data_IF_033656629859
#
_entry.id   IF_033656629859
#
_cell.length_a   1.000
_cell.length_b   1.000
_cell.length_c   1.000
_cell.angle_alpha   90.00
_cell.angle_beta   90.00
_cell.angle_gamma   90.00
#
_symmetry.space_group_name_H-M   'P 1'
#
loop_
_entity.id
_entity.type
_entity.pdbx_description
1 polymer ?
#
# COMPACT_ATOMS: atom_id res chain seq x y z
N UNK A 1 3.15 -20.66 15.70
CA UNK A 1 3.74 -20.62 14.77
C UNK A 1 5.36 -20.89 14.59
N UNK A 2 6.25 -21.86 13.45
CA UNK A 2 7.61 -21.51 13.64
C UNK A 2 8.47 -21.38 12.45
N UNK A 3 9.29 -21.04 12.69
CA UNK A 3 10.32 -20.12 11.63
C UNK A 3 12.02 -20.36 11.88
N UNK A 4 12.42 -20.85 10.71
CA UNK A 4 13.88 -20.83 10.75
C UNK A 4 14.43 -20.02 10.16
N UNK A 5 16.03 -18.82 10.60
CA UNK A 5 15.66 -17.98 9.75
C UNK A 5 17.54 -17.90 9.55
N UNK A 6 17.68 -18.02 8.06
CA UNK A 6 18.99 -18.00 7.02
C UNK A 6 19.10 -16.48 7.17
N UNK A 7 19.78 -15.84 7.73
CA UNK A 7 19.65 -14.19 7.77
C UNK A 7 21.11 -13.83 7.17
N UNK A 8 21.89 -14.41 6.53
CA UNK A 8 23.07 -14.40 5.84
C UNK A 8 23.19 -15.05 4.36
N UNK A 9 22.04 -15.81 4.28
CA UNK A 9 21.69 -16.65 2.98
C UNK A 9 22.39 -17.71 2.37
N UNK A 10 23.29 -17.79 2.92
CA UNK A 10 24.55 -18.61 3.09
C UNK A 10 24.23 -20.48 2.58
N UNK A 11 22.99 -20.47 3.59
CA UNK A 11 22.70 -22.37 2.86
C UNK A 11 22.05 -22.05 1.30
N UNK A 12 21.64 -21.16 1.02
CA UNK A 12 21.40 -21.28 -0.80
C UNK A 12 22.30 -20.49 -1.61
N UNK A 13 23.36 -20.36 -1.20
CA UNK A 13 24.21 -19.72 -1.85
C UNK A 13 25.68 -20.89 -2.67
N UNK A 14 25.61 -22.16 -2.07
CA UNK A 14 26.69 -23.79 -2.39
C UNK A 14 25.83 -23.86 -3.72
N UNK A 15 26.42 -24.16 -4.96
CA UNK A 15 26.92 -25.47 -5.41
C UNK A 15 26.82 -26.80 -5.24
N UNK A 16 27.00 -26.78 -3.76
CA UNK A 16 27.03 -28.09 -3.09
C UNK A 16 25.81 -29.05 -2.79
N UNK A 17 25.51 -30.25 -2.80
CA UNK A 17 24.68 -30.80 -1.68
C UNK A 17 24.33 -29.83 -0.30
N UNK A 18 23.06 -29.66 0.05
CA UNK A 18 22.50 -28.88 0.96
C UNK A 18 23.32 -29.88 2.20
N UNK A 19 23.62 -28.92 3.22
CA UNK A 19 24.20 -29.93 4.67
C UNK A 19 22.95 -30.37 5.15
N UNK A 20 22.95 -31.23 5.72
CA UNK A 20 21.97 -32.02 6.42
C UNK A 20 21.35 -31.21 7.49
N UNK A 21 22.12 -29.85 8.21
CA UNK A 21 21.04 -29.19 8.96
C UNK A 21 21.13 -27.76 8.36
N UNK A 22 19.79 -26.70 8.38
CA UNK A 22 19.26 -25.88 7.75
C UNK A 22 21.05 -24.78 9.20
N UNK A 23 21.08 -23.84 8.18
CA UNK A 23 22.12 -22.95 8.87
C UNK A 23 21.14 -21.92 9.12
N UNK A 24 20.91 -21.75 10.52
CA UNK A 24 20.37 -20.67 10.98
C UNK A 24 20.45 -19.46 11.92
N UNK A 25 20.64 -18.59 12.01
CA UNK A 25 20.98 -17.61 13.10
C UNK A 25 19.72 -17.33 14.04
N UNK A 26 18.72 -17.37 13.23
CA UNK A 26 17.31 -17.17 14.22
C UNK A 26 16.37 -18.00 14.18
N UNK A 27 15.58 -19.16 15.26
CA UNK A 27 15.12 -19.85 15.20
C UNK A 27 13.63 -19.29 16.23
N UNK A 28 12.31 -19.01 15.27
CA UNK A 28 11.13 -18.28 16.48
C UNK A 28 10.17 -19.81 16.24
N UNK A 29 9.33 -19.88 17.40
CA UNK A 29 8.42 -20.63 17.73
C UNK A 29 7.50 -19.87 18.93
N UNK A 30 6.22 -19.70 18.57
CA UNK A 30 5.09 -18.85 19.42
C UNK A 30 4.05 -20.38 19.75
N UNK A 31 3.87 -20.91 21.14
CA UNK A 31 3.00 -21.53 21.21
C UNK A 31 1.91 -20.90 22.01
N UNK A 32 0.89 -20.76 21.98
CA UNK A 32 -0.39 -20.05 22.70
C UNK A 32 0.37 -18.34 22.90
N UNK A 33 0.33 -18.04 24.21
CA UNK A 33 0.69 -16.78 24.42
C UNK A 33 2.36 -16.33 24.92
N UNK A 34 3.04 -17.59 24.75
CA UNK A 34 4.26 -17.58 24.85
C UNK A 34 5.09 -17.69 23.26
N UNK A 35 6.59 -17.31 23.11
CA UNK A 35 7.16 -16.75 22.04
C UNK A 35 8.43 -16.76 22.89
N UNK A 36 9.42 -18.57 22.06
CA UNK A 36 10.85 -18.72 21.94
C UNK A 36 11.27 -18.71 20.78
N UNK A 37 12.82 -18.07 20.89
CA UNK A 37 13.86 -17.13 19.93
C UNK A 37 14.69 -18.07 20.54
N UNK A 38 15.27 -18.77 19.20
CA UNK A 38 17.32 -19.18 19.66
C UNK A 38 17.95 -18.44 18.98
N UNK A 39 18.75 -18.52 19.08
CA UNK A 39 19.74 -17.46 18.16
C UNK A 39 21.24 -18.36 17.92
N UNK A 40 21.77 -17.96 17.28
CA UNK A 40 23.61 -18.47 17.23
C UNK A 40 24.06 -17.49 16.89
N UNK A 41 24.56 -16.77 17.93
CA UNK A 41 25.20 -15.60 18.56
C UNK A 41 26.58 -15.47 17.45
N UNK A 42 27.51 -16.72 17.74
CA UNK A 42 28.70 -16.82 16.85
C UNK A 42 28.96 -17.41 15.44
N UNK A 43 27.80 -17.95 14.91
CA UNK A 43 27.53 -18.06 13.73
C UNK A 43 28.36 -19.31 13.50
N UNK A 44 28.63 -20.38 14.04
CA UNK A 44 28.68 -21.27 14.31
C UNK A 44 27.90 -22.61 13.78
N UNK A 45 26.90 -22.50 13.13
CA UNK A 45 26.03 -23.37 12.88
C UNK A 45 24.95 -23.92 14.25
N UNK A 46 25.33 -22.94 15.33
CA UNK A 46 24.31 -23.76 16.21
C UNK A 46 23.59 -22.84 17.09
N UNK A 47 22.42 -23.33 17.94
CA UNK A 47 21.96 -22.06 18.47
C UNK A 47 22.28 -22.32 19.93
N UNK A 48 22.94 -21.43 20.20
CA UNK A 48 23.45 -20.81 21.65
C UNK A 48 23.07 -20.10 22.69
N UNK A 49 21.84 -19.28 22.08
CA UNK A 49 21.04 -18.59 23.27
C UNK A 49 19.33 -18.88 23.15
N UNK A 50 18.74 -18.97 23.78
CA UNK A 50 17.09 -19.30 24.48
C UNK A 50 16.64 -17.90 24.65
N UNK A 51 15.86 -16.91 24.18
CA UNK A 51 14.50 -16.61 25.03
C UNK A 51 13.53 -16.65 25.14
N UNK A 52 12.92 -16.49 26.15
CA UNK A 52 11.35 -16.53 26.40
C UNK A 52 10.80 -15.25 26.64
N UNK A 53 9.77 -15.17 26.04
CA UNK A 53 8.72 -13.96 25.90
C UNK A 53 6.81 -14.75 26.38
N UNK A 54 7.19 -14.60 27.64
CA UNK A 54 5.73 -15.11 28.24
C UNK A 54 4.16 -14.67 27.93
N UNK A 55 4.23 -13.68 27.13
CA UNK A 55 3.16 -12.71 26.81
C UNK A 55 2.86 -12.39 25.37
N UNK A 56 4.33 -12.75 24.61
CA UNK A 56 4.33 -12.69 23.36
C UNK A 56 3.97 -11.28 23.24
N UNK A 57 4.59 -10.43 24.13
CA UNK A 57 4.53 -8.77 23.65
C UNK A 57 6.13 -7.96 23.16
N UNK A 58 6.79 -8.79 22.92
CA UNK A 58 7.84 -8.62 22.17
C UNK A 58 9.21 -7.85 23.20
N UNK A 59 8.78 -8.88 24.71
CA UNK A 59 9.75 -8.40 25.35
C UNK A 59 10.31 -9.40 26.38
N UNK A 60 11.42 -10.26 25.89
CA UNK A 60 11.53 -11.56 26.54
C UNK A 60 11.91 -11.39 28.18
N UNK A 61 10.97 -12.42 29.09
CA UNK A 61 11.56 -12.33 30.87
C UNK A 61 12.51 -13.26 30.66
N UNK A 62 12.72 -14.23 30.18
CA UNK A 62 13.83 -14.95 30.60
C UNK A 62 15.10 -15.38 29.43
N UNK A 63 15.79 -15.42 29.54
CA UNK A 63 17.00 -15.84 28.57
C UNK A 63 18.44 -17.13 29.30
N UNK A 64 18.18 -17.92 28.61
CA UNK A 64 19.10 -19.51 28.54
C UNK A 64 20.22 -19.53 27.94
N UNK A 65 21.59 -19.32 27.96
CA UNK A 65 22.36 -20.31 27.60
C UNK A 65 22.43 -21.66 27.12
N UNK A 66 22.96 -21.99 25.89
CA UNK A 66 22.88 -23.37 25.56
C UNK A 66 24.12 -23.92 25.44
N UNK A 67 24.03 -25.01 26.52
CA UNK A 67 25.85 -25.76 26.13
C UNK A 67 25.63 -26.44 25.16
N UNK A 68 27.04 -27.05 24.86
CA UNK A 68 26.79 -27.97 23.52
C UNK A 68 26.16 -29.31 23.77
N UNK A 69 25.84 -29.92 24.94
CA UNK A 69 25.33 -30.69 25.38
C UNK A 69 23.90 -30.74 25.58
N UNK A 70 23.12 -29.35 25.02
CA UNK A 70 21.72 -29.28 25.44
C UNK A 70 21.46 -28.22 26.34
N UNK A 71 22.32 -28.08 27.13
CA UNK A 71 21.76 -27.80 28.53
C UNK A 71 21.79 -26.60 28.99
N UNK A 72 20.45 -25.82 29.21
CA UNK A 72 19.78 -24.61 29.48
C UNK A 72 20.73 -23.99 30.76
N UNK A 73 21.50 -23.45 30.84
CA UNK A 73 21.63 -22.44 31.74
C UNK A 73 20.79 -21.13 31.71
N UNK A 74 20.70 -20.09 32.29
CA UNK A 74 19.84 -19.19 32.57
C UNK A 74 20.77 -18.35 32.75
N UNK A 75 20.72 -16.88 32.36
CA UNK A 75 21.46 -15.93 32.27
C UNK A 75 21.01 -15.01 31.59
N UNK A 76 20.47 -13.64 32.95
CA UNK A 76 20.07 -12.70 32.58
C UNK A 76 20.77 -11.32 31.84
N UNK A 77 22.00 -11.71 32.03
CA UNK A 77 22.83 -10.54 31.31
C UNK A 77 22.64 -10.01 29.93
N UNK A 78 22.39 -11.91 29.45
CA UNK A 78 22.26 -11.61 28.03
C UNK A 78 20.54 -11.24 27.35
N UNK A 79 20.09 -10.92 28.44
CA UNK A 79 18.66 -10.58 27.96
C UNK A 79 18.52 -9.31 27.36
N UNK A 80 18.12 -8.82 25.71
CA UNK A 80 17.79 -8.24 24.90
C UNK A 80 16.37 -7.56 25.84
N UNK A 81 16.49 -6.43 25.00
CA UNK A 81 14.92 -5.05 25.46
C UNK A 81 13.84 -5.75 24.28
N UNK A 82 14.40 -6.81 23.52
CA UNK A 82 13.37 -6.87 22.34
C UNK A 82 13.69 -8.84 21.90
N UNK A 83 12.48 -9.21 21.82
CA UNK A 83 12.74 -10.78 21.27
C UNK A 83 13.78 -10.95 19.74
N UNK A 84 13.73 -10.31 18.67
CA UNK A 84 14.44 -10.37 17.77
C UNK A 84 15.45 -8.68 18.00
N UNK A 85 16.31 -9.34 18.41
CA UNK A 85 17.60 -8.31 18.94
C UNK A 85 18.72 -8.31 18.11
N UNK A 86 18.76 -7.27 17.78
CA UNK A 86 20.36 -7.05 16.52
C UNK A 86 21.26 -7.24 17.69
N UNK A 87 21.30 -7.03 18.82
CA UNK A 87 22.17 -7.14 19.83
C UNK A 87 22.86 -8.64 19.79
N UNK A 88 22.28 -9.72 19.62
CA UNK A 88 22.30 -11.22 19.66
C UNK A 88 23.10 -11.68 18.41
N UNK A 89 22.88 -11.11 16.92
CA UNK A 89 23.34 -11.13 15.95
C UNK A 89 25.21 -10.20 15.82
N UNK A 90 25.66 -10.87 15.49
CA UNK A 90 27.60 -10.34 15.35
C UNK A 90 27.58 -9.78 14.37
N UNK A 91 27.51 -9.84 13.17
CA UNK A 91 27.13 -9.06 12.03
C UNK A 91 26.13 -7.87 12.15
N UNK A 92 26.55 -6.91 12.15
CA UNK A 92 25.42 -5.75 11.90
C UNK A 92 25.12 -5.66 10.47
N UNK A 93 25.59 -6.25 9.52
CA UNK A 93 25.07 -6.11 8.43
C UNK A 93 24.05 -7.10 8.18
N UNK A 94 24.07 -8.19 9.02
CA UNK A 94 22.68 -8.45 9.29
C UNK A 94 21.25 -8.09 10.29
N UNK A 95 21.83 -6.97 10.27
CA UNK A 95 20.43 -6.08 10.86
C UNK A 95 19.25 -5.55 10.44
N UNK A 96 19.78 -4.72 9.19
CA UNK A 96 18.67 -4.55 8.79
C UNK A 96 17.85 -5.42 7.61
N UNK A 97 18.34 -6.93 7.62
CA UNK A 97 17.68 -7.96 7.25
C UNK A 97 16.81 -8.71 8.39
N UNK A 98 17.08 -8.32 9.31
CA UNK A 98 16.67 -8.59 10.63
C UNK A 98 15.42 -8.13 10.57
N UNK A 99 15.36 -6.79 10.55
CA UNK A 99 14.05 -5.54 10.09
C UNK A 99 13.14 -5.82 9.26
N UNK A 100 13.55 -6.42 8.34
CA UNK A 100 13.18 -6.82 6.97
C UNK A 100 11.81 -7.77 7.22
N UNK A 101 12.29 -8.93 7.81
CA UNK A 101 12.09 -10.18 7.61
C UNK A 101 11.14 -10.13 9.22
N UNK A 102 11.35 -9.28 10.37
CA UNK A 102 10.17 -8.82 11.65
C UNK A 102 9.21 -8.29 10.71
N UNK A 103 9.54 -7.01 9.98
CA UNK A 103 7.94 -6.35 9.29
C UNK A 103 7.15 -7.64 8.04
N UNK A 104 8.33 -8.43 7.70
CA UNK A 104 7.76 -9.61 6.91
C UNK A 104 6.08 -10.45 7.31
N UNK A 105 6.81 -11.28 8.57
CA UNK A 105 6.47 -12.17 9.52
C UNK A 105 4.98 -11.69 10.26
N UNK A 106 4.95 -10.11 10.50
CA UNK A 106 4.26 -9.63 11.43
C UNK A 106 5.03 -9.07 12.64
N UNK A 107 5.89 -9.66 12.78
CA UNK A 107 6.79 -9.41 14.00
C UNK A 107 7.97 -8.19 14.22
N UNK A 108 7.06 -7.34 14.06
CA UNK A 108 7.29 -5.81 14.25
C UNK A 108 7.68 -5.70 15.96
N UNK A 109 6.72 -5.94 16.38
CA UNK A 109 6.55 -5.91 18.19
C UNK A 109 8.06 -6.65 18.49
N UNK A 110 8.27 -7.92 18.30
CA UNK A 110 9.85 -8.26 18.61
C UNK A 110 10.81 -7.62 18.56
N UNK A 111 10.94 -6.52 17.65
CA UNK A 111 12.03 -6.10 16.85
C UNK A 111 12.42 -4.32 17.15
N UNK A 112 13.27 -4.16 17.89
CA UNK A 112 13.92 -2.78 18.29
C UNK A 112 13.53 -1.52 17.22
N UNK A 113 12.92 -0.25 17.05
CA UNK A 113 12.68 0.45 16.58
C UNK A 113 13.90 0.65 15.36
N UNK A 114 14.89 0.72 15.67
CA UNK A 114 16.17 1.00 15.00
C UNK A 114 16.45 -0.06 14.46
N UNK A 115 16.29 -1.30 14.47
CA UNK A 115 16.33 -2.30 13.48
C UNK A 115 15.43 -2.29 12.29
N UNK A 116 13.75 -2.10 12.79
CA UNK A 116 12.94 -1.64 11.71
C UNK A 116 13.58 -0.44 11.19
N UNK A 117 14.05 0.24 11.44
CA UNK A 117 14.54 1.40 10.57
C UNK A 117 15.37 1.34 10.08
N UNK A 118 16.52 0.76 10.35
CA UNK A 118 17.51 0.03 9.29
C UNK A 118 16.59 -1.28 8.10
N UNK A 119 15.65 -1.79 8.62
CA UNK A 119 15.21 -2.70 7.53
C UNK A 119 14.21 -1.39 6.17
N UNK A 120 13.90 -0.94 7.31
CA UNK A 120 13.10 0.63 6.34
C UNK A 120 13.94 1.16 5.24
N UNK A 121 15.00 1.67 5.84
CA UNK A 121 16.66 2.48 5.25
C UNK A 121 16.38 1.98 4.27
N UNK A 122 16.56 0.18 4.46
CA UNK A 122 17.29 -0.37 2.90
C UNK A 122 15.99 -0.73 1.98
N UNK A 123 14.77 0.04 2.36
CA UNK A 123 13.67 0.04 1.02
C UNK A 123 14.14 0.07 -0.66
N UNK A 124 14.49 -0.86 -0.98
CA UNK A 124 15.10 -1.28 -2.38
C UNK A 124 13.95 -1.90 -2.70
N UNK A 125 13.16 -1.20 -4.04
CA UNK A 125 12.05 -1.63 -4.63
C UNK A 125 12.49 -3.14 -5.14
N UNK A 126 11.75 -4.19 -4.80
CA UNK A 126 11.60 -5.51 -4.72
C UNK A 126 12.34 -5.89 -6.02
N UNK A 127 12.77 -6.63 -6.64
CA UNK A 127 13.09 -7.54 -7.74
C UNK A 127 11.46 -8.12 -8.07
N UNK A 128 11.20 -7.14 -9.47
CA UNK A 128 9.49 -7.51 -9.92
C UNK A 128 9.35 -9.19 -10.50
N UNK A 129 10.27 -9.56 -10.96
CA UNK A 129 10.08 -11.26 -11.36
C UNK A 129 10.30 -12.44 -10.48
N UNK A 130 10.75 -12.31 -9.09
CA UNK A 130 11.55 -12.82 -7.90
C UNK A 130 11.17 -12.78 -6.98
N UNK A 131 11.15 -11.69 -6.37
CA UNK A 131 10.55 -11.18 -4.99
C UNK A 131 9.08 -11.44 -4.47
N UNK A 132 7.61 -11.87 -5.36
CA UNK A 132 6.60 -12.44 -4.93
C UNK A 132 6.82 -13.76 -5.30
N UNK A 133 7.96 -14.66 -5.41
CA UNK A 133 8.06 -15.55 -5.10
C UNK A 133 9.01 -16.77 -5.95
N UNK A 134 9.48 -18.17 -5.93
CA UNK A 134 9.42 -19.06 -6.76
C UNK A 134 9.46 -20.12 -7.46
N UNK A 135 7.80 -20.56 -6.89
CA UNK A 135 6.98 -21.46 -6.84
C UNK A 135 5.44 -21.26 -7.40
N UNK A 136 5.07 -21.22 -8.32
CA UNK A 136 3.64 -21.01 -8.84
C UNK A 136 3.04 -21.65 -10.04
N UNK A 137 2.10 -20.96 -10.12
CA UNK A 137 1.26 -21.62 -11.55
C UNK A 137 0.59 -20.15 -12.43
N UNK A 138 0.41 -20.97 -13.75
CA UNK A 138 -0.66 -19.91 -14.76
C UNK A 138 -1.66 -20.22 -14.88
N UNK A 139 -2.56 -18.83 -14.72
CA UNK A 139 -4.00 -18.63 -14.49
C UNK A 139 -4.43 -17.82 -15.95
N UNK A 140 -5.44 -18.45 -16.28
CA UNK A 140 -6.31 -17.80 -17.30
C UNK A 140 -7.46 -17.14 -16.14
N UNK A 141 -7.11 -15.35 -16.78
CA UNK A 141 -8.40 -14.52 -15.61
C UNK A 141 -9.09 -14.46 -16.73
N UNK A 142 -9.33 -13.98 -17.63
CA UNK A 142 -10.33 -13.45 -18.43
C UNK A 142 -11.19 -14.65 -19.33
N UNK A 143 -10.87 -15.66 -19.02
CA UNK A 143 -11.13 -17.43 -19.36
C UNK A 143 -11.38 -17.52 -21.29
N UNK A 144 -10.31 -17.11 -21.57
CA UNK A 144 -9.84 -16.61 -23.30
C UNK A 144 -8.99 -18.07 -23.58
N UNK A 145 -8.80 -19.01 -22.82
CA UNK A 145 -7.88 -20.33 -22.89
C UNK A 145 -6.87 -20.27 -22.84
N UNK A 146 -6.32 -19.07 -22.44
CA UNK A 146 -4.53 -19.02 -22.60
C UNK A 146 -4.23 -17.99 -21.28
N UNK A 147 -3.37 -18.47 -20.39
CA UNK A 147 -2.92 -17.95 -19.09
C UNK A 147 -2.15 -16.39 -19.27
N UNK A 148 -2.41 -15.69 -18.82
CA UNK A 148 -2.66 -14.11 -18.77
C UNK A 148 -1.65 -13.52 -17.44
N UNK A 149 -1.52 -14.78 -16.30
CA UNK A 149 -1.18 -14.54 -15.02
C UNK A 149 -0.27 -15.49 -14.57
N UNK A 150 0.65 -15.29 -13.93
CA UNK A 150 1.30 -16.17 -13.07
C UNK A 150 1.53 -16.08 -11.56
N UNK A 151 0.43 -17.12 -10.94
CA UNK A 151 0.43 -16.91 -9.33
C UNK A 151 1.40 -17.37 -8.88
N UNK A 152 2.20 -16.76 -8.13
CA UNK A 152 3.80 -16.98 -7.41
C UNK A 152 3.47 -16.81 -5.84
N UNK A 153 4.54 -17.34 -5.16
CA UNK A 153 4.80 -17.48 -3.58
C UNK A 153 6.08 -17.75 -3.38
N UNK A 154 6.46 -16.89 -1.78
CA UNK A 154 7.34 -17.34 -1.78
C UNK A 154 7.48 -17.17 0.40
N UNK A 155 8.78 -17.89 0.85
CA UNK A 155 8.37 -18.28 1.94
C UNK A 155 7.33 -17.15 2.88
N UNK A 156 7.97 -15.90 2.70
CA UNK A 156 7.47 -14.46 3.42
C UNK A 156 6.75 -13.72 2.24
N UNK A 157 6.82 -13.82 1.24
CA UNK A 157 5.64 -13.06 0.33
C UNK A 157 4.77 -13.93 -0.66
N UNK A 158 4.01 -13.44 -1.26
CA UNK A 158 2.98 -13.82 -2.45
C UNK A 158 3.04 -12.81 -3.82
N UNK A 159 3.18 -13.45 -4.58
CA UNK A 159 3.01 -12.20 -5.74
C UNK A 159 2.15 -12.62 -7.13
N UNK A 160 2.07 -11.92 -7.53
CA UNK A 160 1.35 -12.45 -9.20
C UNK A 160 2.35 -11.39 -10.07
N UNK A 161 2.71 -11.98 -11.67
CA UNK A 161 2.89 -11.26 -12.92
C UNK A 161 1.83 -11.57 -13.85
N UNK A 162 2.05 -10.30 -14.06
CA UNK A 162 0.61 -9.87 -15.57
C UNK A 162 1.32 -10.35 -16.94
N UNK A 163 1.23 -11.33 -18.05
CA UNK A 163 1.73 -11.05 -19.10
C UNK A 163 0.52 -10.54 -19.95
N UNK A 164 0.10 -9.36 -19.65
CA UNK A 164 -1.21 -8.68 -20.46
C UNK A 164 -0.89 -9.12 -22.08
N UNK A 165 0.11 -9.30 -22.84
CA UNK A 165 0.09 -9.31 -24.25
C UNK A 165 0.25 -11.01 -24.68
N UNK A 166 -0.02 -11.72 -23.98
CA UNK A 166 0.21 -13.23 -23.33
C UNK A 166 1.24 -14.05 -23.93
N UNK A 167 2.68 -13.56 -24.49
CA UNK A 167 3.51 -13.26 -25.55
C UNK A 167 4.54 -14.96 -25.01
N UNK A 168 4.56 -15.22 -23.34
CA UNK A 168 5.38 -16.12 -22.62
C UNK A 168 3.90 -16.85 -22.22
N UNK A 169 3.31 -16.22 -20.79
CA UNK A 169 2.63 -16.94 -20.19
C UNK A 169 1.17 -17.96 -21.35
N UNK A 170 0.56 -17.57 -22.39
CA UNK A 170 0.07 -17.80 -23.66
C UNK A 170 0.43 -19.35 -24.26
N UNK A 171 1.64 -19.39 -24.02
CA UNK A 171 2.07 -20.45 -24.33
C UNK A 171 2.17 -22.00 -23.37
N UNK A 172 1.58 -21.90 -22.28
CA UNK A 172 1.42 -22.60 -21.06
C UNK A 172 -0.02 -22.99 -21.14
N UNK A 173 -0.48 -23.80 -20.06
CA UNK A 173 -1.67 -24.60 -20.17
C UNK A 173 -2.26 -24.06 -18.59
N UNK A 174 -3.29 -23.39 -18.53
CA UNK A 174 -4.17 -23.00 -17.00
C UNK A 174 -3.42 -23.98 -16.04
N UNK A 175 -2.81 -23.82 -14.82
CA UNK A 175 -2.74 -24.94 -14.19
C UNK A 175 -1.09 -25.21 -14.40
N UNK A 176 -0.41 -25.25 -15.74
CA UNK A 176 0.61 -25.75 -15.57
C UNK A 176 1.51 -24.28 -14.41
N UNK A 177 2.85 -25.64 -13.91
CA UNK A 177 3.75 -24.91 -13.11
C UNK A 177 4.69 -23.94 -14.10
N UNK A 178 4.95 -22.47 -13.26
CA UNK A 178 5.71 -21.88 -13.82
C UNK A 178 7.22 -21.22 -13.54
N UNK A 179 7.11 -22.58 -12.07
CA UNK A 179 8.62 -22.14 -11.30
C UNK A 179 9.68 -22.56 -11.97
N UNK A 180 10.12 -22.90 -13.26
CA UNK A 180 11.07 -22.80 -14.23
C UNK A 180 11.34 -21.24 -14.63
N UNK A 181 10.02 -20.53 -15.12
CA UNK A 181 10.08 -19.63 -15.37
C UNK A 181 10.63 -18.36 -15.00
N UNK A 182 10.23 -18.33 -13.75
CA UNK A 182 10.52 -17.23 -12.87
C UNK A 182 11.55 -17.54 -11.81
N UNK A 183 12.23 -18.59 -11.84
CA UNK A 183 13.62 -18.83 -11.56
C UNK A 183 14.65 -17.93 -12.40
N UNK A 184 14.16 -18.38 -13.54
CA UNK A 184 15.08 -18.55 -14.67
C UNK A 184 14.54 -16.87 -15.26
N UNK A 185 13.76 -16.24 -14.57
CA UNK A 185 13.15 -14.70 -14.83
C UNK A 185 13.03 -14.64 -16.32
N UNK A 186 12.08 -15.48 -16.63
CA UNK A 186 11.56 -15.57 -18.18
C UNK A 186 10.29 -14.80 -18.56
N UNK A 187 9.77 -15.17 -17.61
CA UNK A 187 8.36 -14.56 -17.90
C UNK A 187 8.48 -12.89 -18.60
N UNK A 188 7.72 -12.31 -19.64
CA UNK A 188 7.74 -11.04 -19.91
C UNK A 188 6.77 -10.96 -19.09
N UNK A 189 6.66 -9.82 -18.58
CA UNK A 189 5.30 -9.31 -17.60
C UNK A 189 5.35 -7.81 -17.68
N UNK A 190 4.16 -6.94 -17.80
CA UNK A 190 3.88 -5.74 -17.86
C UNK A 190 3.57 -5.51 -16.25
N UNK A 191 3.21 -5.85 -15.67
CA UNK A 191 2.77 -5.73 -14.60
C UNK A 191 3.14 -6.94 -13.17
N UNK A 192 4.21 -6.40 -12.42
CA UNK A 192 4.54 -7.72 -10.77
C UNK A 192 3.94 -6.86 -9.93
N UNK A 193 2.89 -7.55 -9.63
CA UNK A 193 2.12 -7.34 -8.04
C UNK A 193 3.06 -8.06 -6.53
N UNK A 194 3.24 -7.62 -5.65
CA UNK A 194 3.91 -8.58 -4.75
C UNK A 194 3.47 -8.05 -3.54
N UNK A 195 2.96 -9.20 -2.43
CA UNK A 195 2.42 -8.48 -1.23
C UNK A 195 3.57 -9.23 -0.19
N UNK A 196 4.68 -8.78 0.82
CA UNK A 196 5.31 -8.70 1.91
C UNK A 196 4.89 -8.17 2.93
N UNK A 197 4.49 -9.07 3.97
CA UNK A 197 4.06 -8.01 5.38
C UNK A 197 3.00 -7.59 5.08
N UNK A 198 2.98 -6.20 5.93
CA UNK A 198 1.79 -5.32 5.55
C UNK A 198 2.39 -4.29 3.74
N UNK A 199 3.05 -4.76 3.43
CA UNK A 199 3.20 -3.78 1.95
C UNK A 199 3.05 -4.56 0.35
N UNK A 200 2.65 -3.80 -0.36
CA UNK A 200 2.18 -4.33 -1.40
C UNK A 200 2.80 -3.64 -2.33
N UNK A 201 3.16 -3.96 -3.43
CA UNK A 201 3.87 -2.86 -4.84
C UNK A 201 3.49 -3.64 -5.39
N UNK A 202 3.40 -2.67 -6.59
CA UNK A 202 2.91 -3.03 -8.05
C UNK A 202 3.77 -2.17 -8.60
N UNK A 203 4.72 -3.23 -9.91
CA UNK A 203 5.69 -2.42 -10.80
C UNK A 203 5.07 -2.72 -12.10
N UNK A 204 5.15 -1.59 -12.94
CA UNK A 204 5.17 -1.32 -14.15
C UNK A 204 5.75 -0.98 -15.62
N UNK A 205 6.19 -1.99 -16.09
CA UNK A 205 6.57 -1.61 -17.55
C UNK A 205 5.38 -1.01 -18.71
N UNK A 206 6.09 0.89 -18.31
CA UNK A 206 5.10 1.66 -19.03
C UNK A 206 5.42 1.89 -20.34
N UNK A 207 6.65 1.43 -21.10
CA UNK A 207 6.65 1.42 -22.19
C UNK A 207 6.57 0.18 -23.18
N UNK A 208 6.46 -0.60 -22.65
CA UNK A 208 6.32 -2.24 -23.17
C UNK A 208 7.89 -2.69 -23.40
N UNK A 209 9.25 -2.38 -22.71
CA UNK A 209 10.36 -2.59 -23.24
C UNK A 209 10.67 -3.65 -22.80
N UNK A 210 9.71 -4.78 -21.95
CA UNK A 210 10.35 -5.53 -21.25
C UNK A 210 10.84 -5.21 -19.45
N UNK A 211 11.39 -3.73 -19.45
CA UNK A 211 12.02 -3.47 -17.94
C UNK A 211 10.48 -2.84 -16.84
N UNK A 212 10.57 -3.59 -16.02
CA UNK A 212 9.79 -2.37 -15.09
C UNK A 212 10.15 -0.89 -15.02
N UNK A 213 9.65 -0.14 -15.26
CA UNK A 213 10.47 1.72 -15.41
C UNK A 213 9.76 2.01 -13.97
N UNK A 214 8.54 1.83 -13.45
CA UNK A 214 7.51 2.02 -12.12
C UNK A 214 7.38 1.21 -11.12
N UNK A 215 7.59 1.69 -10.44
CA UNK A 215 6.92 0.84 -8.76
C UNK A 215 6.50 1.88 -7.99
N UNK A 216 5.56 1.26 -7.69
CA UNK A 216 4.41 1.68 -6.60
C UNK A 216 4.54 1.14 -5.49
N UNK A 217 4.00 1.61 -3.97
CA UNK A 217 3.96 1.09 -2.78
C UNK A 217 2.97 1.52 -1.89
N UNK A 218 1.91 0.88 -1.69
CA UNK A 218 0.92 0.93 -0.61
C UNK A 218 2.00 0.13 1.14
N UNK A 219 1.68 0.78 2.05
CA UNK A 219 2.29 0.26 3.23
C UNK A 219 1.18 0.86 4.40
N UNK A 220 0.51 -0.14 5.13
CA UNK A 220 -0.01 -0.08 6.05
C UNK A 220 -1.21 -0.97 5.88
N UNK A 221 -1.58 -1.38 4.60
CA UNK A 221 -3.35 -1.95 4.37
C UNK A 221 -3.46 -3.02 4.92
N UNK A 222 -4.54 -3.04 5.59
CA UNK A 222 -5.76 -4.37 5.28
C UNK A 222 -5.83 -4.16 3.85
N UNK A 223 -6.51 -5.56 3.10
CA UNK A 223 -6.73 -5.38 1.93
C UNK A 223 -7.59 -4.58 1.20
N UNK A 224 -8.03 -3.54 1.69
CA UNK A 224 -9.27 -2.22 1.53
C UNK A 224 -8.47 -0.84 1.36
N UNK A 225 -8.46 -0.38 0.46
CA UNK A 225 -7.86 0.71 -0.07
C UNK A 225 -6.20 0.78 -0.63
N UNK A 226 -6.06 -0.07 -1.19
CA UNK A 226 -4.79 -0.38 -2.21
C UNK A 226 -4.44 1.46 -2.78
N UNK A 227 -3.65 1.94 -1.88
CA UNK A 227 -3.32 3.89 -2.37
C UNK A 227 -1.92 3.74 -2.20
N UNK A 228 -1.32 4.40 -2.78
CA UNK A 228 0.03 4.20 -3.09
C UNK A 228 0.59 5.29 -2.06
N UNK A 229 1.44 5.40 -1.22
CA UNK A 229 2.24 6.28 -0.39
C UNK A 229 3.41 6.51 0.08
N UNK A 230 3.87 5.28 -1.44
CA UNK A 230 5.35 5.97 -1.78
C UNK A 230 5.40 4.89 -3.56
N UNK A 231 6.22 5.91 -4.31
CA UNK A 231 6.62 5.74 -6.10
C UNK A 231 7.93 5.97 -6.62
N UNK A 232 8.25 5.17 -7.09
CA UNK A 232 9.80 5.23 -7.68
C UNK A 232 9.31 4.91 -9.15
N UNK A 233 10.16 6.16 -9.95
CA UNK A 233 10.79 5.61 -11.72
C UNK A 233 12.13 4.75 -11.36
N UNK A 234 11.82 4.06 -12.23
CA UNK A 234 12.97 3.19 -12.73
C UNK A 234 13.83 3.47 -13.77
N UNK A 235 14.73 4.21 -13.78
CA UNK A 235 15.14 4.58 -15.50
C UNK A 235 16.43 3.30 -15.80
N UNK A 236 16.80 3.45 -16.71
CA UNK A 236 17.90 2.41 -17.78
C UNK A 236 19.15 2.50 -16.82
N UNK A 237 19.45 3.12 -15.27
CA UNK A 237 20.34 2.74 -15.00
C UNK A 237 20.09 2.00 -13.69
N UNK A 238 18.88 1.61 -13.69
CA UNK A 238 17.65 0.38 -12.60
C UNK A 238 18.03 0.91 -11.54
N UNK A 239 18.57 2.36 -10.95
CA UNK A 239 18.46 2.87 -9.61
C UNK A 239 17.25 3.85 -9.20
N UNK A 240 16.63 3.67 -8.39
CA UNK A 240 14.94 3.86 -8.12
C UNK A 240 15.14 5.69 -8.34
N UNK A 241 13.98 6.41 -8.45
CA UNK A 241 14.72 7.69 -8.54
C UNK A 241 13.18 8.08 -7.74
N UNK A 242 12.63 8.78 -6.75
CA UNK A 242 11.28 9.26 -6.30
C UNK A 242 10.37 9.70 -7.68
N UNK A 243 9.29 8.97 -7.34
CA UNK A 243 7.89 9.68 -8.08
C UNK A 243 6.67 10.15 -7.67
N UNK A 244 6.97 11.29 -7.00
CA UNK A 244 5.93 11.70 -6.18
C UNK A 244 4.26 12.00 -6.86
N UNK A 245 4.53 12.47 -8.27
CA UNK A 245 2.98 12.52 -8.80
C UNK A 245 1.78 10.97 -8.92
N UNK A 246 2.48 9.81 -7.95
CA UNK A 246 1.62 8.53 -8.05
C UNK A 246 1.00 8.50 -6.88
N UNK A 247 1.76 9.33 -5.57
CA UNK A 247 1.21 9.65 -4.04
C UNK A 247 0.08 9.74 -3.78
N UNK A 248 -0.77 8.79 -3.43
CA UNK A 248 -2.44 9.15 -3.00
C UNK A 248 -3.50 8.63 -3.81
N UNK A 249 -2.67 7.70 -4.78
CA UNK A 249 -3.44 7.44 -6.44
C UNK A 249 -3.34 6.05 -5.94
N UNK A 250 -4.38 5.19 -6.66
CA UNK A 250 -4.74 3.80 -6.34
C UNK A 250 -3.31 3.34 -6.65
N UNK A 251 -3.19 1.98 -6.16
CA UNK A 251 -2.08 0.92 -6.60
C UNK A 251 -1.76 0.20 -7.62
N UNK A 252 -3.22 0.09 -8.01
CA UNK A 252 -3.49 -0.96 -9.22
C UNK A 252 -4.14 -0.32 -10.61
N UNK A 253 -3.28 -0.06 -11.41
CA UNK A 253 -3.40 1.24 -12.79
C UNK A 253 -3.51 0.69 -14.08
N UNK A 254 -4.42 -0.40 -14.58
CA UNK A 254 -3.80 -0.96 -15.83
C UNK A 254 -4.08 -0.05 -17.00
N UNK A 255 -4.18 1.11 -16.61
CA UNK A 255 -3.65 2.30 -18.11
C UNK A 255 -2.67 2.77 -17.99
N UNK A 256 -1.61 2.51 -17.03
CA UNK A 256 -0.26 2.83 -17.12
C UNK A 256 0.45 1.73 -18.29
N UNK A 257 -0.19 0.66 -18.56
CA UNK A 257 0.03 0.10 -19.94
C UNK A 257 -0.41 0.10 -20.78
N UNK A 258 -2.02 0.20 -21.01
CA UNK A 258 -2.00 0.26 -22.53
C UNK A 258 -2.96 -0.83 -22.79
N UNK A 259 -3.00 -2.44 -22.01
CA UNK A 259 -3.05 -3.70 -22.36
C UNK A 259 -4.55 -3.27 -21.75
N UNK A 260 -5.82 -3.47 -21.79
CA UNK A 260 -7.11 -3.71 -21.36
C UNK A 260 -7.48 -4.75 -20.95
N UNK A 261 -6.68 -5.76 -21.02
CA UNK A 261 -6.99 -7.78 -20.16
C UNK A 261 -5.93 -7.48 -19.15
N UNK A 262 -4.97 -6.38 -18.52
CA UNK A 262 -4.44 -6.42 -17.43
C UNK A 262 -5.65 -5.75 -16.13
N UNK A 263 -6.28 -5.02 -16.54
CA UNK A 263 -7.61 -4.87 -15.59
C UNK A 263 -8.45 -6.56 -15.31
N UNK A 264 -8.68 -6.90 -15.88
CA UNK A 264 -8.83 -8.39 -15.59
C UNK A 264 -8.09 -9.05 -14.66
N UNK A 265 -6.95 -9.54 -14.91
CA UNK A 265 -5.98 -9.70 -14.14
C UNK A 265 -5.35 -9.13 -13.12
N UNK A 266 -5.21 -7.65 -12.85
CA UNK A 266 -5.65 -6.97 -11.45
C UNK A 266 -6.87 -7.26 -10.65
N UNK A 267 -8.04 -7.19 -11.08
CA UNK A 267 -9.23 -7.34 -10.92
C UNK A 267 -9.56 -8.95 -9.48
N UNK A 268 -8.50 -10.02 -10.28
CA UNK A 268 -8.54 -11.62 -9.49
C UNK A 268 -7.73 -10.64 -8.14
N UNK A 269 -6.78 -9.86 -8.17
CA UNK A 269 -6.20 -9.57 -6.97
C UNK A 269 -6.82 -8.78 -6.12
N UNK A 270 -7.26 -7.78 -6.39
CA UNK A 270 -7.97 -6.47 -5.98
C UNK A 270 -9.04 -6.40 -6.39
N UNK A 271 -10.52 -5.65 -5.68
CA UNK A 271 -11.42 -4.86 -6.29
C UNK A 271 -11.07 -3.41 -6.28
N UNK A 272 -10.05 -2.76 -5.74
CA UNK A 272 -9.47 -1.55 -5.89
C UNK A 272 -8.47 -1.32 -7.33
N UNK A 273 -9.12 -1.39 -8.17
CA UNK A 273 -8.48 -1.04 -9.41
C UNK A 273 -9.13 0.14 -10.02
N UNK A 274 -7.70 0.85 -10.29
CA UNK A 274 -8.16 1.95 -11.10
C UNK A 274 -9.52 1.89 -12.49
N UNK A 275 -10.50 2.51 -12.53
CA UNK A 275 -11.43 2.37 -13.50
C UNK A 275 -10.36 3.33 -14.77
N UNK A 276 -9.61 4.80 -14.54
CA UNK A 276 -9.03 5.34 -15.63
C UNK A 276 -7.70 5.89 -15.02
N UNK A 277 -7.05 6.70 -15.58
CA UNK A 277 -5.84 7.39 -15.19
C UNK A 277 -6.28 8.93 -14.97
N UNK A 278 -7.68 8.96 -14.95
CA UNK A 278 -8.60 10.60 -14.21
C UNK A 278 -8.58 9.85 -13.00
N UNK A 279 -9.81 11.21 -12.48
CA UNK A 279 -10.41 10.43 -10.95
C UNK A 279 -10.47 9.15 -10.85
N UNK A 280 -10.40 8.11 -11.96
CA UNK A 280 -11.05 6.44 -11.23
C UNK A 280 -9.70 6.04 -10.50
N UNK A 281 -8.78 6.64 -10.94
CA UNK A 281 -7.75 6.38 -10.32
C UNK A 281 -7.16 6.65 -8.67
N UNK A 282 -8.45 7.59 -8.45
CA UNK A 282 -8.43 8.03 -6.85
C UNK A 282 -9.40 7.37 -6.23
N UNK A 283 -9.66 7.62 -4.71
CA UNK A 283 -10.71 6.70 -4.26
C UNK A 283 -12.17 7.57 -4.44
N UNK A 284 -12.88 6.67 -4.97
CA UNK A 284 -14.35 7.24 -5.54
C UNK A 284 -15.14 8.10 -4.08
N UNK A 285 -15.36 9.32 -4.99
CA UNK A 285 -15.97 10.14 -3.96
C UNK A 285 -17.78 9.50 -3.55
N UNK A 286 -18.49 8.57 -4.39
CA UNK A 286 -19.33 8.08 -3.95
C UNK A 286 -19.10 6.25 -3.99
N UNK A 287 -18.32 5.83 -2.97
CA UNK A 287 -17.83 4.48 -2.94
C UNK A 287 -18.89 3.70 -3.52
N UNK A 288 -19.00 2.05 -3.73
CA UNK A 288 -20.10 0.80 -3.98
C UNK A 288 -20.08 1.12 -2.55
N UNK A 289 -21.50 1.21 -2.09
CA UNK A 289 -22.41 0.45 -1.13
C UNK A 289 -22.20 1.24 0.08
N UNK A 290 -21.60 2.76 -0.11
CA UNK A 290 -21.31 3.73 0.85
C UNK A 290 -22.98 4.18 0.93
N UNK A 291 -23.26 4.20 2.97
CA UNK A 291 -25.07 4.82 3.12
C UNK A 291 -24.72 6.04 3.87
N UNK A 292 -25.37 7.49 2.73
CA UNK A 292 -25.47 8.43 2.56
C UNK A 292 -26.48 9.32 4.16
N UNK A 293 -26.23 9.87 4.40
CA UNK A 293 -27.16 10.51 5.21
C UNK A 293 -26.94 12.14 5.63
N UNK A 294 -28.17 13.12 5.40
CA UNK A 294 -27.66 14.36 6.06
C UNK A 294 -27.07 14.23 7.20
N UNK A 295 -26.10 15.41 7.62
CA UNK A 295 -25.41 15.98 8.86
C UNK A 295 -25.78 17.47 8.97
N UNK A 296 -26.60 17.20 9.97
CA UNK A 296 -26.72 18.40 10.19
C UNK A 296 -25.33 19.50 10.93
N UNK A 297 -25.31 20.78 10.63
CA UNK A 297 -24.19 21.64 11.45
C UNK A 297 -24.49 22.88 12.04
N UNK A 298 -24.28 22.96 13.31
CA UNK A 298 -25.00 24.00 13.58
C UNK A 298 -24.80 25.40 12.73
N UNK A 299 -25.89 26.03 12.90
CA UNK A 299 -25.53 27.31 11.78
C UNK A 299 -25.29 27.26 10.16
N UNK A 300 -25.84 26.13 9.72
CA UNK A 300 -25.97 25.80 8.18
C UNK A 300 -27.27 25.49 8.15
N UNK A 301 -28.49 25.65 7.12
CA UNK A 301 -29.08 24.90 6.47
C UNK A 301 -29.22 23.65 6.39
N UNK A 302 -30.10 22.78 7.01
CA UNK A 302 -30.63 21.79 6.01
C UNK A 302 -29.99 21.05 4.94
N UNK A 303 -29.41 20.07 4.67
CA UNK A 303 -29.23 19.12 3.31
C UNK A 303 -27.49 19.82 2.72
N UNK A 304 -27.05 20.74 3.43
CA UNK A 304 -25.74 21.40 2.61
C UNK A 304 -24.53 20.26 2.74
N UNK A 305 -24.79 19.27 3.70
CA UNK A 305 -23.30 18.24 3.97
C UNK A 305 -24.46 17.32 4.20
N UNK A 306 -23.76 16.28 3.07
CA UNK A 306 -24.04 14.80 3.26
C UNK A 306 -22.67 14.27 3.90
N UNK A 307 -23.47 13.09 4.81
CA UNK A 307 -21.88 12.07 5.25
C UNK A 307 -21.95 10.22 4.64
N UNK A 308 -21.17 9.45 4.47
CA UNK A 308 -21.18 8.17 4.63
C UNK A 308 -21.43 7.58 5.75
N UNK A 309 -21.65 6.72 5.69
CA UNK A 309 -21.51 5.60 6.79
C UNK A 309 -20.35 4.39 6.11
N UNK A 310 -19.43 4.42 5.99
CA UNK A 310 -18.80 3.11 5.00
C UNK A 310 -17.29 2.83 5.75
N UNK A 311 -17.33 2.48 6.90
CA UNK A 311 -15.79 1.66 7.53
C UNK A 311 -15.06 0.93 6.30
N UNK A 312 -13.56 1.45 6.42
CA UNK A 312 -12.51 2.63 7.00
C UNK A 312 -13.16 3.44 6.03
N UNK A 313 -14.04 4.26 4.99
CA UNK A 313 -13.97 5.13 4.30
C UNK A 313 -15.06 6.11 5.23
N UNK A 314 -14.87 7.36 4.82
CA UNK A 314 -15.72 8.16 5.40
C UNK A 314 -15.68 9.43 4.11
N UNK A 315 -16.98 9.75 3.51
CA UNK A 315 -17.20 10.60 2.59
C UNK A 315 -18.05 11.79 3.31
N UNK A 316 -17.55 12.73 3.22
CA UNK A 316 -18.52 13.87 3.07
C UNK A 316 -18.66 14.68 1.99
N UNK A 317 -20.12 15.38 1.69
CA UNK A 317 -19.74 15.88 0.46
C UNK A 317 -20.56 16.81 0.72
N UNK A 318 -20.13 18.20 0.12
CA UNK A 318 -20.95 19.94 0.27
C UNK A 318 -21.15 20.42 -0.96
N UNK A 319 -22.51 20.50 -0.68
CA UNK A 319 -23.15 20.99 -1.45
C UNK A 319 -23.37 22.93 -1.17
N UNK A 320 -22.16 23.84 -1.22
CA UNK A 320 -21.67 25.10 -1.21
C UNK A 320 -23.21 26.06 -1.63
N UNK A 321 -23.40 25.88 -2.67
CA UNK A 321 -24.46 27.13 -3.52
C UNK A 321 -25.91 26.92 -3.54
N UNK A 322 -26.05 25.35 -2.85
CA UNK A 322 -27.35 25.22 -2.50
C UNK A 322 -28.19 24.61 -3.66
N UNK A 323 -27.62 24.40 -4.89
CA UNK A 323 -28.52 23.97 -5.67
C UNK A 323 -29.19 22.55 -5.76
N UNK A 324 -28.43 21.70 -4.82
CA UNK A 324 -29.52 20.58 -4.48
C UNK A 324 -30.70 20.53 -3.58
N UNK A 325 -31.51 20.12 -3.96
CA UNK A 325 -32.93 20.43 -3.19
C UNK A 325 -33.17 19.42 -2.45
N UNK A 326 -32.00 19.45 -1.25
CA UNK A 326 -32.52 18.29 -0.40
C UNK A 326 -33.50 18.63 0.48
N UNK A 327 -34.51 17.66 1.19
CA UNK A 327 -35.47 18.44 1.82
C UNK A 327 -35.84 17.16 3.24
N UNK A 328 -37.04 17.11 4.30
CA UNK A 328 -36.59 16.14 5.40
C UNK A 328 -37.38 14.78 4.93
N UNK A 329 -37.84 15.09 3.90
CA UNK A 329 -38.19 13.42 3.11
C UNK A 329 -37.30 13.07 1.80
N UNK A 330 -36.36 13.28 1.60
CA UNK A 330 -35.58 13.35 0.65
C UNK A 330 -35.01 12.17 1.08
N UNK A 331 -35.20 10.97 0.29
CA UNK A 331 -34.03 9.80 0.25
C UNK A 331 -32.90 10.24 -0.25
N UNK A 332 -31.84 10.26 0.40
CA UNK A 332 -30.49 11.26 0.37
C UNK A 332 -30.01 10.26 0.10
N UNK A 333 -29.70 8.56 0.17
CA UNK A 333 -29.44 7.32 -0.46
C UNK A 333 -29.21 7.63 -2.05
N UNK A 334 -30.64 7.93 -2.48
CA UNK A 334 -30.76 8.00 -3.52
C UNK A 334 -30.89 9.06 -4.80
N UNK A 335 -30.42 10.23 -3.79
CA UNK A 335 -29.94 11.12 -4.57
C UNK A 335 -28.31 11.11 -4.69
N UNK A 336 -28.06 11.04 -3.71
CA UNK A 336 -26.69 10.59 -3.96
C UNK A 336 -26.00 9.72 -5.28
N UNK A 337 -26.90 8.50 -4.79
CA UNK A 337 -26.46 7.31 -6.15
C UNK A 337 -27.14 7.65 -7.08
N UNK A 338 -28.12 8.80 -7.60
CA UNK A 338 -28.60 9.44 -8.47
C UNK A 338 -27.77 10.23 -9.41
N UNK A 339 -26.31 10.77 -8.98
CA UNK A 339 -25.78 11.51 -9.15
C UNK A 339 -26.49 13.50 -9.09
N UNK A 340 -27.78 12.90 -8.17
CA UNK A 340 -28.54 14.31 -8.36
C UNK A 340 -27.80 15.61 -7.11
N UNK A 341 -26.90 15.22 -6.31
CA UNK A 341 -26.39 15.42 -5.20
C UNK A 341 -25.53 16.22 -5.75
N UNK A 342 -24.95 17.89 -6.54
CA UNK A 342 -24.13 18.89 -6.67
C UNK A 342 -23.57 19.35 -5.81
N UNK A 343 -22.44 18.60 -5.57
CA UNK A 343 -21.23 19.18 -4.46
C UNK A 343 -19.74 20.01 -5.36
N UNK A 344 -19.38 21.23 -4.37
CA UNK A 344 -18.99 21.50 -4.98
C UNK A 344 -17.49 21.11 -4.78
N UNK A 345 -17.56 20.83 -3.25
CA UNK A 345 -16.26 20.25 -2.49
C UNK A 345 -16.93 18.55 -1.61
N UNK A 346 -15.69 17.68 -2.00
CA UNK A 346 -15.81 16.47 -1.27
C UNK A 346 -14.68 15.99 -0.91
N UNK A 347 -14.81 15.35 1.17
CA UNK A 347 -13.74 14.98 1.43
C UNK A 347 -14.11 13.44 1.24
N UNK A 348 -12.68 12.59 1.00
CA UNK A 348 -12.93 11.43 1.11
C UNK A 348 -11.90 10.66 2.24
N UNK A 349 -12.22 10.47 3.35
CA UNK A 349 -10.96 9.90 4.49
C UNK A 349 -11.11 8.22 4.12
N UNK A 350 -9.59 7.45 4.25
CA UNK A 350 -9.41 6.27 4.57
C UNK A 350 -8.82 6.32 6.06
N UNK A 351 -9.69 5.61 6.90
CA UNK A 351 -9.16 5.41 8.51
C UNK A 351 -8.17 4.47 8.28
N UNK A 352 -7.25 4.34 8.39
CA UNK A 352 -5.84 3.56 8.83
C UNK A 352 -5.55 3.81 10.35
N UNK A 353 -4.69 2.45 10.92
CA UNK A 353 -4.25 2.93 12.14
C UNK A 353 -3.07 3.67 12.59
N UNK A 354 -2.53 3.94 11.73
CA UNK A 354 -0.93 5.43 11.72
C UNK A 354 -1.84 6.64 11.01
N UNK A 355 -3.27 6.81 11.08
CA UNK A 355 -4.06 8.29 10.52
C UNK A 355 -4.96 8.03 9.53
N UNK A 356 -5.69 8.85 9.29
CA UNK A 356 -6.30 8.84 8.51
C UNK A 356 -5.72 9.47 7.14
N UNK A 357 -5.70 8.86 6.26
CA UNK A 357 -5.47 9.33 4.84
C UNK A 357 -6.89 10.63 4.10
N UNK A 358 -6.51 11.34 3.41
CA UNK A 358 -7.37 12.48 2.81
C UNK A 358 -7.26 12.79 1.35
N UNK A 359 -8.35 13.15 1.02
CA UNK A 359 -8.09 13.65 -0.68
C UNK A 359 -9.71 14.42 -0.54
N UNK A 360 -9.41 15.95 -0.83
CA UNK A 360 -9.96 16.99 -1.08
C UNK A 360 -10.81 17.54 -2.71
N UNK A 361 -11.98 17.00 -2.91
CA UNK A 361 -11.98 17.14 -4.25
C UNK A 361 -12.65 18.37 -3.99
N UNK A 362 -12.65 19.48 -5.52
CA UNK A 362 -12.69 20.39 -6.08
C UNK A 362 -13.76 20.24 -7.32
N UNK A 363 -14.75 21.29 -7.19
CA UNK A 363 -14.85 21.57 -8.35
C UNK A 363 -14.70 22.98 -8.86
N UNK A 364 -13.64 23.39 -9.42
CA UNK A 364 -13.47 24.91 -9.23
C UNK A 364 -14.07 25.61 -10.39
N UNK A 365 -14.83 25.65 -10.85
CA UNK A 365 -15.58 26.55 -12.03
C UNK A 365 -17.05 25.76 -11.82
N UNK A 366 -17.46 25.15 -10.77
CA UNK A 366 -18.93 24.72 -10.75
C UNK A 366 -19.36 24.43 -12.10
N UNK A 367 -18.96 23.26 -12.90
CA UNK A 367 -19.14 22.50 -13.80
C UNK A 367 -20.21 21.20 -13.59
N UNK A 368 -20.34 20.83 -12.81
CA UNK A 368 -20.64 19.37 -11.56
C UNK A 368 -19.75 18.66 -11.70
N UNK A 369 -18.67 18.58 -12.03
CA UNK A 369 -17.32 17.85 -12.13
C UNK A 369 -16.22 18.36 -10.95
N UNK A 370 -15.71 17.73 -10.62
CA UNK A 370 -14.31 17.94 -9.87
C UNK A 370 -12.96 17.83 -10.84
N UNK A 371 -12.05 18.84 -10.67
CA UNK A 371 -11.25 19.05 -11.46
C UNK A 371 -10.15 19.08 -10.66
N UNK A 372 -9.64 19.40 -9.13
CA UNK A 372 -8.91 19.78 -8.69
C UNK A 372 -9.22 19.00 -7.27
N UNK A 373 -8.12 17.87 -7.16
CA UNK A 373 -7.84 17.38 -6.02
C UNK A 373 -6.60 17.43 -4.78
N UNK A 374 -6.44 17.66 -3.58
CA UNK A 374 -5.79 17.67 -3.00
C UNK A 374 -5.61 16.56 -2.00
N UNK A 375 -4.43 15.76 -1.92
CA UNK A 375 -4.27 14.76 -1.23
C UNK A 375 -3.02 14.95 0.16
N UNK A 376 -3.76 14.65 1.32
CA UNK A 376 -3.20 14.97 2.66
C UNK A 376 -2.67 13.29 3.01
N UNK A 377 -1.52 13.04 3.94
CA UNK A 377 -1.12 11.61 4.17
C UNK A 377 -1.52 11.33 5.29
N UNK A 378 -1.69 12.55 6.05
CA UNK A 378 -2.70 12.65 7.55
C UNK A 378 -3.47 14.00 7.43
N UNK A 379 -4.90 13.20 7.79
CA UNK A 379 -6.05 14.10 7.73
C UNK A 379 -5.91 15.34 8.45
N UNK A 380 -4.44 15.77 9.55
CA UNK A 380 -4.40 17.12 10.15
C UNK A 380 -2.61 17.48 9.74
N UNK A 381 -2.33 17.31 7.94
CA UNK A 381 -0.95 17.53 7.57
C UNK A 381 -1.58 18.52 6.41
N UNK A 382 -0.59 19.46 6.53
CA UNK A 382 -0.90 20.06 4.64
C UNK A 382 -0.69 19.23 3.71
N UNK A 383 -1.36 19.48 2.69
CA UNK A 383 -1.48 18.57 1.80
C UNK A 383 -0.32 18.11 0.68
N UNK A 384 0.43 17.22 0.63
CA UNK A 384 1.85 16.26 0.14
C UNK A 384 1.47 16.78 -1.70
N UNK A 385 0.32 16.32 -2.46
CA UNK A 385 0.42 15.71 -3.51
C UNK A 385 -1.43 16.85 -3.71
N UNK A 386 -1.11 17.72 -4.91
CA UNK A 386 -2.21 17.74 -5.77
C UNK A 386 -2.61 17.42 -7.38
N UNK A 387 -3.43 17.20 -7.61
CA UNK A 387 -3.81 16.43 -9.33
C UNK A 387 -4.81 17.64 -9.42
N UNK A 388 -4.80 17.71 -11.04
CA UNK A 388 -5.49 18.25 -11.88
C UNK A 388 -5.94 17.80 -12.88
N UNK A 389 -7.84 17.41 -13.06
CA UNK A 389 -8.10 16.77 -14.62
C UNK A 389 -7.95 17.52 -15.44
N UNK A 390 -6.99 17.33 -16.71
CA UNK A 390 -6.98 17.92 -17.99
C UNK A 390 -7.25 16.69 -18.73
N UNK A 391 -7.50 17.44 -19.83
CA UNK A 391 -7.75 16.65 -21.55
C UNK A 391 -6.06 16.39 -21.78
N UNK A 392 -6.36 15.05 -21.99
CA UNK A 392 -5.47 14.17 -23.01
C UNK A 392 -5.37 13.75 -23.95
N UNK A 393 -5.72 13.96 -25.38
CA UNK A 393 -5.95 12.96 -26.51
C UNK A 393 -5.25 11.71 -26.52
N UNK A 394 -4.32 11.50 -26.14
CA UNK A 394 -3.67 10.05 -25.82
C UNK A 394 -4.06 9.62 -24.67
N UNK A 395 -4.64 9.83 -23.45
CA UNK A 395 -5.17 9.55 -22.74
C UNK A 395 -6.34 8.58 -23.16
N UNK A 396 -6.85 6.97 -22.26
CA UNK A 396 -8.00 6.35 -22.85
C UNK A 396 -8.88 6.89 -21.92
N UNK A 397 -10.25 7.53 -22.89
CA UNK A 397 -11.02 8.45 -22.13
C UNK A 397 -10.88 9.89 -22.38
N UNK A 398 -9.74 10.37 -22.78
CA UNK A 398 -9.07 11.65 -23.25
C UNK A 398 -9.11 12.53 -21.75
N UNK A 399 -8.90 12.14 -20.88
CA UNK A 399 -8.69 12.84 -19.53
C UNK A 399 -7.76 11.79 -18.63
N UNK A 400 -7.01 12.71 -17.68
CA UNK A 400 -5.84 12.20 -16.92
C UNK A 400 -5.63 13.21 -15.80
N UNK A 401 -5.56 12.52 -15.33
CA UNK A 401 -4.54 13.43 -13.56
C UNK A 401 -3.24 14.22 -14.09
N UNK A 402 -3.19 15.53 -14.00
CA UNK A 402 -1.65 16.13 -13.76
C UNK A 402 -1.46 16.61 -12.19
N UNK A 403 0.09 16.18 -12.14
CA UNK A 403 1.16 17.16 -10.21
C UNK A 403 0.31 18.74 -10.63
N UNK A 404 -0.16 18.97 -9.88
CA UNK A 404 -0.39 20.65 -9.69
C UNK A 404 0.49 21.09 -8.29
N UNK A 405 1.68 21.47 -8.45
CA UNK A 405 2.45 21.83 -8.00
C UNK A 405 2.11 23.67 -7.45
N UNK A 406 1.81 23.78 -8.20
CA UNK A 406 0.77 25.06 -7.66
C UNK A 406 0.40 25.49 -6.42
N UNK A 407 -0.96 24.13 -6.78
CA UNK A 407 -2.17 23.94 -5.67
C UNK A 407 -1.76 23.94 -4.51
N UNK A 408 -0.48 22.95 -4.31
CA UNK A 408 0.19 22.20 -2.61
C UNK A 408 0.14 23.51 -1.90
N UNK A 409 0.76 24.71 -1.90
CA UNK A 409 0.60 25.62 -1.10
C UNK A 409 -0.17 26.15 0.15
N UNK A 410 0.18 26.03 1.16
CA UNK A 410 -0.98 26.15 1.93
C UNK A 410 -1.67 25.57 3.38
N UNK A 411 -2.93 26.13 4.18
CA UNK A 411 -3.50 24.61 4.75
C UNK A 411 -4.82 24.18 4.04
N UNK A 412 -5.04 22.35 4.46
CA UNK A 412 -6.22 21.69 3.87
C UNK A 412 -7.36 22.33 3.18
N UNK A 413 -8.10 23.57 3.64
CA UNK A 413 -9.38 23.95 3.46
C UNK A 413 -8.93 25.29 2.33
N UNK A 414 -8.98 25.24 0.97
CA UNK A 414 -8.69 26.91 0.45
C UNK A 414 -9.69 26.87 0.26
N UNK A 415 -9.92 28.18 -0.17
CA UNK A 415 -11.15 29.08 -0.72
C UNK A 415 -11.25 30.23 -1.80
N UNK A 416 -9.62 30.78 -1.76
CA UNK A 416 -9.42 32.19 -2.54
C UNK A 416 -9.29 32.03 -3.65
N UNK A 417 -7.84 30.64 -4.35
CA UNK A 417 -7.18 31.06 -5.20
C UNK A 417 -7.74 29.54 -5.81
N UNK A 418 -8.80 28.55 -5.44
CA UNK A 418 -9.51 27.58 -6.35
C UNK A 418 -10.55 27.64 -6.82
N UNK A 419 -11.59 28.72 -6.18
CA UNK A 419 -12.76 28.72 -7.13
C UNK A 419 -12.37 29.77 -8.60
N UNK A 420 -13.49 29.63 -9.12
CA UNK A 420 -13.12 30.70 -10.61
C UNK A 420 -14.31 31.79 -9.77
N UNK A 421 -15.35 31.17 -9.12
CA UNK A 421 -16.73 32.22 -8.46
C UNK A 421 -16.41 32.57 -7.26
N UNK A 422 -15.53 33.78 -7.17
CA UNK A 422 -14.69 34.35 -5.28
C UNK A 422 -16.33 34.26 -4.45
N UNK A 423 -17.45 34.12 -5.03
CA UNK A 423 -18.86 34.24 -4.22
C UNK A 423 -19.01 32.74 -3.13
N UNK A 424 -19.02 32.09 -4.32
CA UNK A 424 -18.35 30.16 -4.36
C UNK A 424 -17.31 30.35 -3.32
N UNK A 425 -16.07 30.75 -3.03
CA UNK A 425 -15.07 30.65 -2.20
C UNK A 425 -15.75 31.17 -0.94
N UNK A 426 -16.32 32.46 -1.01
CA UNK A 426 -16.80 32.75 -0.14
C UNK A 426 -17.50 32.18 1.04
N UNK A 427 -18.94 31.71 0.07
CA UNK A 427 -19.84 30.62 0.66
C UNK A 427 -19.08 29.69 1.50
N UNK A 428 -17.59 28.64 0.48
CA UNK A 428 -17.22 27.72 0.87
C UNK A 428 -16.20 28.41 2.19
N UNK A 429 -15.59 29.26 2.25
CA UNK A 429 -15.31 29.63 3.61
C UNK A 429 -16.15 29.95 5.00
N UNK A 430 -17.10 30.38 4.68
CA UNK A 430 -18.06 30.28 6.10
C UNK A 430 -18.67 29.17 6.12
N UNK A 431 -19.01 28.12 5.42
CA UNK A 431 -19.22 26.43 5.79
C UNK A 431 -18.11 26.49 6.29
N UNK A 432 -16.78 26.00 5.70
CA UNK A 432 -15.41 25.35 6.41
C UNK A 432 -15.37 25.71 7.88
N UNK A 433 -15.41 27.26 8.09
CA UNK A 433 -15.24 27.77 9.23
C UNK A 433 -15.91 27.18 10.55
N UNK A 434 -17.11 26.61 10.19
CA UNK A 434 -18.23 26.04 11.21
C UNK A 434 -18.13 24.36 11.24
N UNK A 435 -17.12 24.07 10.25
CA UNK A 435 -17.22 22.57 10.22
C UNK A 435 -15.41 21.93 10.21
N UNK A 436 -14.60 23.01 10.21
CA UNK A 436 -13.30 22.55 10.44
C UNK A 436 -12.69 23.47 11.40
N UNK A 437 -11.49 23.18 12.48
CA UNK A 437 -10.64 24.00 13.00
C UNK A 437 -10.45 24.76 12.17
N UNK A 438 -9.85 26.05 12.97
CA UNK A 438 -9.72 27.50 12.32
C UNK A 438 -8.43 27.39 11.46
N UNK A 439 -7.47 26.22 12.10
CA UNK A 439 -5.80 26.39 12.06
C UNK A 439 -6.04 25.38 10.06
N UNK A 440 -6.80 24.60 9.86
CA UNK A 440 -7.37 24.08 8.40
C UNK A 440 -7.82 24.75 7.81
N UNK A 441 -7.78 26.07 8.21
CA UNK A 441 -8.75 26.87 7.02
C UNK A 441 -8.01 28.04 6.62
N UNK A 442 -7.94 28.31 4.94
CA UNK A 442 -6.97 29.28 4.58
C UNK A 442 -7.31 30.27 5.04
N UNK A 443 -6.58 31.53 6.25
CA UNK A 443 -6.87 32.51 6.36
C UNK A 443 -7.73 33.76 5.59
#
# INVERSE_FOLDING_TARGET
MSLLIDLDQSHFKGNGPPSHTFDAEVAMMTLRDTTYIWYDTDNDGRLDVLLVDKDDDGVPESAYQIAADGRLKEDKEILPKHDLSGRLIKDPTLHARLGKIATAIGGTKYVSARVLALGEGAGSVPDPLSSGGSTGRAVDTDDNGKPDLAAVRGAFSRGVLIDADEDTLGRLKPGDSVDDLVKAKKIDAEIAVIAQGSSVWAMYDTDNDSKFDLALNSKGGDSTGMITTAAWSIGGSGAPRPAPDHVGRKVFRPGLIGFPRATQALRSVSSDVADDEALGSLPATIPPRARFHTKEVKGLPEGMMIESSSFPWIVELFDVDRSSKIGPKTDVQKVVADGKFDAEVAFVRHLSPTGALTWVYYDTDNDGRYDLVLFLPKSDQEPTQAFRVVKRESAPGGLALEADAAALKGRPIRHKAIFKDPTLGQKWKGLASKVFKPDFVEP
#
